data_IF_622178175507
#
_entry.id   IF_622178175507
#
_cell.length_a   1.000
_cell.length_b   1.000
_cell.length_c   1.000
_cell.angle_alpha   90.00
_cell.angle_beta   90.00
_cell.angle_gamma   90.00
#
_symmetry.space_group_name_H-M   'P 1'
#
loop_
_entity.id
_entity.type
_entity.pdbx_description
1 polymer ?
#
# COMPACT_ATOMS: atom_id res chain seq x y z
N UNK A 1 8.07 -17.49 -4.24
CA UNK A 1 8.13 -16.24 -4.06
C UNK A 1 7.51 -15.45 -3.04
N UNK A 2 8.14 -14.38 -2.57
CA UNK A 2 7.33 -14.03 -1.07
C UNK A 2 7.23 -12.47 -1.15
N UNK A 3 6.21 -11.60 -1.14
CA UNK A 3 5.82 -10.72 -1.06
C UNK A 3 5.73 -9.73 0.42
N UNK A 4 6.26 -8.38 0.59
CA UNK A 4 5.85 -7.26 1.35
C UNK A 4 5.57 -6.61 0.73
N UNK A 5 4.27 -6.14 1.16
CA UNK A 5 3.66 -5.21 0.55
C UNK A 5 2.86 -3.65 1.68
N UNK A 6 2.29 -2.88 1.24
CA UNK A 6 2.31 -1.77 1.90
C UNK A 6 0.78 -1.04 1.66
N UNK A 7 -0.56 -1.57 2.92
CA UNK A 7 -1.37 -0.92 2.41
C UNK A 7 -1.88 0.12 3.17
N UNK A 8 -2.79 1.31 2.45
CA UNK A 8 -3.30 2.20 2.89
C UNK A 8 -4.81 2.58 3.27
N UNK A 9 -5.77 2.55 4.69
CA UNK A 9 -6.67 2.88 4.68
C UNK A 9 -7.18 4.34 4.10
N UNK A 10 -7.98 4.41 3.22
CA UNK A 10 -8.52 5.69 2.54
C UNK A 10 -9.44 6.42 3.52
N UNK A 11 -10.05 5.39 4.51
CA UNK A 11 -10.99 5.74 5.35
C UNK A 11 -10.09 6.64 6.77
N UNK A 12 -9.09 5.65 7.45
CA UNK A 12 -8.81 6.08 8.65
C UNK A 12 -7.00 6.88 8.76
N UNK A 13 -6.96 6.91 7.36
CA UNK A 13 -5.41 7.45 7.32
C UNK A 13 -4.63 6.09 7.77
N UNK A 14 -5.22 4.76 8.46
CA UNK A 14 -4.09 3.86 8.89
C UNK A 14 -3.22 3.29 7.46
N UNK A 15 -1.88 2.63 7.62
CA UNK A 15 -1.45 1.90 6.78
C UNK A 15 -1.05 0.48 7.41
N UNK A 16 -0.87 -0.80 6.49
CA UNK A 16 -0.99 -1.82 6.75
C UNK A 16 0.09 -2.24 6.19
N UNK A 17 1.63 -2.89 7.02
CA UNK A 17 2.09 -3.57 6.01
C UNK A 17 2.16 -5.39 6.47
N UNK A 18 2.53 -5.99 5.35
CA UNK A 18 2.27 -7.55 5.07
C UNK A 18 3.07 -8.37 4.55
N UNK A 19 3.29 -9.42 5.33
CA UNK A 19 3.86 -10.23 4.46
C UNK A 19 3.01 -11.62 4.01
N UNK A 20 2.82 -11.64 2.57
CA UNK A 20 2.38 -12.70 1.38
C UNK A 20 3.23 -13.48 0.90
N UNK A 21 3.27 -14.91 0.57
CA UNK A 21 2.88 -15.81 -0.84
C UNK A 21 2.47 -15.81 -1.86
N UNK A 22 0.86 -15.61 -1.96
CA UNK A 22 0.20 -14.53 -2.79
C UNK A 22 0.34 -13.35 -3.41
N UNK A 23 0.51 -13.15 -4.87
CA UNK A 23 0.59 -11.31 -4.92
C UNK A 23 -0.43 -10.44 -4.37
N UNK A 24 0.51 -9.31 -4.59
CA UNK A 24 -0.32 -8.50 -3.55
C UNK A 24 -1.75 -7.95 -3.83
N UNK A 25 -2.35 -7.85 -5.49
CA UNK A 25 -3.28 -7.96 -5.94
C UNK A 25 -4.53 -8.68 -5.14
N UNK A 26 -4.25 -9.65 -5.24
CA UNK A 26 -5.05 -10.92 -4.54
C UNK A 26 -5.47 -10.70 -2.65
N UNK A 27 -4.30 -10.00 -2.35
CA UNK A 27 -3.99 -9.80 -0.68
C UNK A 27 -5.00 -8.42 -1.05
N UNK A 28 -4.77 -7.81 -1.33
CA UNK A 28 -5.68 -6.04 -1.55
C UNK A 28 -7.56 -6.43 -1.90
N UNK A 29 -7.40 -7.76 -2.75
CA UNK A 29 -8.87 -7.66 -2.96
C UNK A 29 -9.24 -8.96 -1.42
N UNK A 30 -8.61 -9.61 -1.23
CA UNK A 30 -9.18 -10.14 0.06
C UNK A 30 -9.41 -9.42 1.16
N UNK A 31 -8.40 -8.24 1.73
CA UNK A 31 -8.52 -7.71 2.69
C UNK A 31 -9.95 -6.57 2.33
N UNK A 32 -10.12 -5.97 1.00
CA UNK A 32 -11.54 -5.52 1.04
C UNK A 32 -12.85 -6.18 1.03
N UNK A 33 -12.77 -7.27 0.72
CA UNK A 33 -13.88 -8.79 0.72
C UNK A 33 -14.28 -8.39 2.07
N UNK A 34 -13.10 -8.62 3.13
CA UNK A 34 -13.25 -9.40 4.48
C UNK A 34 -14.09 -7.95 5.15
N UNK A 35 -14.17 -6.60 4.87
CA UNK A 35 -14.61 -5.35 5.21
C UNK A 35 -15.98 -5.64 5.13
N UNK A 36 -16.49 -6.58 4.92
CA UNK A 36 -18.23 -6.57 4.51
C UNK A 36 -18.95 -6.82 5.58
N UNK A 37 -19.07 -7.07 6.39
CA UNK A 37 -19.87 -7.10 7.74
C UNK A 37 -19.92 -6.68 9.03
N UNK A 38 -18.38 -6.53 9.57
CA UNK A 38 -18.17 -6.48 10.75
C UNK A 38 -17.18 -5.28 11.27
N UNK A 39 -15.74 -4.98 10.30
CA UNK A 39 -15.20 -5.07 10.19
C UNK A 39 -15.16 -3.28 9.70
N UNK A 40 -16.09 -2.67 8.93
CA UNK A 40 -16.51 -1.58 8.12
C UNK A 40 -15.67 -0.23 8.36
N UNK A 41 -15.40 -0.41 9.30
CA UNK A 41 -14.61 1.00 9.71
C UNK A 41 -12.87 1.34 9.23
N UNK A 42 -12.82 0.46 8.80
CA UNK A 42 -10.91 0.60 8.24
C UNK A 42 -11.08 0.16 6.65
N UNK A 43 -11.63 -0.60 5.78
CA UNK A 43 -11.71 -0.26 4.48
C UNK A 43 -12.30 1.05 3.90
N UNK A 44 -12.21 1.17 2.83
CA UNK A 44 -11.86 0.29 1.56
C UNK A 44 -9.86 0.50 1.99
N UNK A 45 -8.98 -0.77 1.34
CA UNK A 45 -7.69 -0.14 1.04
C UNK A 45 -7.04 -0.24 -0.12
N UNK A 46 -6.00 0.55 -0.48
CA UNK A 46 -5.60 0.94 -1.73
C UNK A 46 -3.56 -0.09 -1.14
N UNK A 47 -3.55 -0.74 -2.59
CA UNK A 47 -2.28 -0.96 -2.09
C UNK A 47 -1.31 0.47 -2.81
N UNK A 48 -0.44 0.72 -2.16
CA UNK A 48 0.65 1.51 -2.54
C UNK A 48 2.35 1.44 -2.61
N UNK A 49 2.74 0.38 -2.27
CA UNK A 49 3.71 -0.64 -2.66
C UNK A 49 4.05 -1.58 -2.22
N UNK A 50 5.11 -2.52 -2.88
CA UNK A 50 5.41 -3.91 -2.78
C UNK A 50 6.35 -4.39 -2.70
N UNK A 51 7.05 -4.83 -2.72
CA UNK A 51 8.91 -5.49 -2.81
C UNK A 51 8.31 -7.25 -2.81
N UNK A 52 9.03 -7.66 -3.99
CA UNK A 52 8.97 -8.78 -3.98
C UNK A 52 10.39 -9.91 -3.68
N UNK A 53 10.41 -10.84 -3.43
CA UNK A 53 11.81 -11.08 -2.70
C UNK A 53 11.22 -13.18 -3.04
N UNK A 54 13.27 -13.63 -3.14
CA UNK A 54 12.62 -15.15 -3.66
C UNK A 54 13.24 -15.62 -2.38
N UNK A 55 13.58 -15.65 -1.55
CA UNK A 55 14.17 -15.68 -0.02
C UNK A 55 12.97 -15.14 1.00
N UNK A 56 12.00 -16.73 2.19
CA UNK A 56 11.41 -16.06 2.88
C UNK A 56 11.99 -15.58 3.83
N UNK A 57 12.79 -15.72 4.58
CA UNK A 57 13.63 -15.16 5.86
C UNK A 57 14.08 -13.57 5.28
N UNK A 58 14.46 -12.94 4.10
CA UNK A 58 14.69 -11.89 3.77
C UNK A 58 13.20 -11.15 3.81
N UNK A 59 12.46 -11.70 3.36
CA UNK A 59 10.97 -10.70 3.27
C UNK A 59 10.63 -10.99 4.29
N UNK A 60 10.40 -11.63 5.71
CA UNK A 60 10.01 -11.82 7.05
C UNK A 60 11.17 -10.70 7.32
N UNK A 61 12.37 -10.89 7.22
CA UNK A 61 13.18 -9.40 8.00
C UNK A 61 12.77 -8.49 7.54
N UNK A 62 12.75 -7.73 6.35
CA UNK A 62 12.31 -6.69 5.84
C UNK A 62 10.99 -5.93 6.07
N UNK A 63 9.92 -6.74 6.37
CA UNK A 63 9.05 -6.94 7.05
C UNK A 63 9.02 -6.34 8.83
N UNK A 64 9.69 -7.08 9.11
CA UNK A 64 10.02 -6.54 10.48
C UNK A 64 10.65 -5.54 10.88
N UNK A 65 11.49 -5.64 9.61
CA UNK A 65 12.22 -3.97 9.44
C UNK A 65 10.58 -2.24 9.23
N UNK A 66 10.00 -2.82 8.59
CA UNK A 66 9.29 -1.89 7.48
C UNK A 66 8.11 -1.62 9.48
N UNK A 67 8.35 -2.64 9.89
CA UNK A 67 7.48 -2.45 11.15
C UNK A 67 7.74 -1.55 12.50
N UNK A 68 9.47 -1.47 12.60
CA UNK A 68 10.49 -0.92 13.22
C UNK A 68 10.01 0.41 13.39
N UNK A 69 10.37 1.07 14.28
CA UNK A 69 10.15 2.69 14.33
C UNK A 69 11.44 3.09 13.57
N UNK A 70 12.18 3.36 12.86
CA UNK A 70 12.58 3.77 11.84
C UNK A 70 11.82 3.47 10.20
N UNK A 71 12.10 1.83 10.19
CA UNK A 71 11.23 1.36 9.22
C UNK A 71 9.68 2.40 8.90
N UNK A 72 9.01 2.30 9.94
CA UNK A 72 7.68 3.16 9.58
C UNK A 72 8.23 3.96 9.31
N UNK A 73 9.26 5.44 10.00
CA UNK A 73 9.04 6.39 9.15
C UNK A 73 9.42 6.57 8.24
N UNK A 74 10.36 5.20 7.03
CA UNK A 74 10.01 4.87 5.69
C UNK A 74 8.83 5.01 4.77
N UNK A 75 7.90 3.73 5.62
CA UNK A 75 6.93 3.62 5.43
C UNK A 75 6.27 5.11 5.10
N UNK A 76 5.82 5.71 6.11
CA UNK A 76 4.89 7.12 5.89
C UNK A 76 5.81 7.37 4.37
N UNK A 77 7.20 8.13 4.68
CA UNK A 77 7.91 8.79 3.36
C UNK A 77 7.17 8.44 2.04
N UNK A 78 6.86 6.67 2.36
CA UNK A 78 6.41 5.80 0.71
C UNK A 78 5.45 6.31 0.77
N UNK A 79 4.69 6.10 1.34
CA UNK A 79 3.02 6.79 1.33
C UNK A 79 2.81 8.00 1.05
N UNK A 80 3.89 9.45 1.48
CA UNK A 80 3.36 10.53 1.35
C UNK A 80 3.37 10.80 -0.21
N UNK A 81 5.00 10.44 -0.70
CA UNK A 81 5.78 10.39 -2.07
C UNK A 81 4.29 9.60 -2.73
N UNK A 82 3.64 8.78 -2.77
CA UNK A 82 3.07 8.19 -3.84
C UNK A 82 1.56 9.17 -3.78
N UNK A 83 0.91 9.86 -2.66
CA UNK A 83 0.33 10.87 -2.78
C UNK A 83 0.62 12.12 -3.89
N UNK A 84 1.74 12.51 -3.51
CA UNK A 84 2.01 13.57 -4.15
C UNK A 84 2.15 13.71 -5.82
N UNK A 85 2.48 11.97 -6.29
CA UNK A 85 3.05 11.59 -7.41
C UNK A 85 1.39 12.05 -8.12
N UNK A 86 0.83 11.59 -7.40
CA UNK A 86 -0.61 10.77 -7.71
C UNK A 86 -1.73 12.39 -8.19
N UNK A 87 -1.39 13.29 -7.04
CA UNK A 87 -1.83 15.04 -7.11
C UNK A 87 -1.00 15.79 -8.12
N UNK A 88 -0.09 15.46 -8.79
CA UNK A 88 0.43 15.88 -9.67
C UNK A 88 -0.22 15.53 -11.05
N UNK A 89 -0.35 14.45 -11.15
CA UNK A 89 -0.60 13.47 -12.22
C UNK A 89 -2.31 13.89 -13.15
N UNK A 90 -3.20 14.74 -12.03
CA UNK A 90 -3.92 15.09 -12.06
C UNK A 90 -4.31 17.04 -12.77
N UNK A 91 -3.33 17.39 -12.45
CA UNK A 91 -2.91 18.74 -13.00
C UNK A 91 -2.74 18.84 -14.41
N UNK A 92 -2.56 17.62 -15.63
CA UNK A 92 -2.02 17.86 -16.76
C UNK A 92 -3.43 17.74 -17.66
N UNK A 93 -4.90 17.50 -17.59
CA UNK A 93 -5.97 17.37 -18.22
C UNK A 93 -6.60 18.79 -18.30
N UNK A 94 -6.23 19.66 -19.09
CA UNK A 94 -6.72 21.42 -18.89
C UNK A 94 -5.96 22.13 -19.86
N UNK A 95 -5.79 21.31 -20.96
CA UNK A 95 -5.61 22.67 -21.99
C UNK A 95 -6.26 21.95 -23.63
N UNK A 96 -7.13 21.76 -24.13
CA UNK A 96 -7.86 21.30 -25.43
C UNK A 96 -7.30 22.65 -26.49
N UNK A 97 -6.24 22.85 -26.99
CA UNK A 97 -6.05 23.65 -28.27
C UNK A 97 -7.84 23.72 -28.72
N UNK A 98 -8.02 25.50 -28.69
CA UNK A 98 -9.08 25.36 -29.55
C UNK A 98 -8.46 26.00 -30.93
N UNK A 99 -8.68 25.02 -31.84
CA UNK A 99 -8.88 26.06 -33.28
C UNK A 99 -9.67 25.68 -34.06
#
# INVERSE_FOLDING_TARGET
>A
MYYVYILKSQTNHKSYVGFSTKKPDIRLSEHNQHCNFFTTNNGPWDLVYYEQFTCELCARARETFLKSGIGNKLVRLIITNAHLFNSSAVSTKGRSPSG
#
